data_IF_981179937259
#
_entry.id   IF_981179937259
#
_cell.length_a   1.000
_cell.length_b   1.000
_cell.length_c   1.000
_cell.angle_alpha   90.00
_cell.angle_beta   90.00
_cell.angle_gamma   90.00
#
_symmetry.space_group_name_H-M   'P 1'
#
loop_
_entity.id
_entity.type
_entity.pdbx_description
1 polymer ?
#
# COMPACT_ATOMS: atom_id res chain seq x y z
N UNK A 1 7.66 -6.33 -5.25
CA UNK A 1 6.43 -5.27 -5.23
C UNK A 1 5.11 -6.02 -6.71
N UNK A 2 5.93 -5.04 -8.01
CA UNK A 2 5.36 -5.24 -9.38
C UNK A 2 4.84 -6.39 -9.67
N UNK A 3 5.24 -7.44 -9.52
CA UNK A 3 5.11 -8.76 -10.18
C UNK A 3 3.56 -9.36 -9.57
N UNK A 4 3.04 -8.56 -7.96
CA UNK A 4 2.08 -9.59 -7.39
C UNK A 4 0.90 -8.53 -8.15
N UNK A 5 1.11 -7.10 -7.57
CA UNK A 5 -0.05 -6.21 -8.58
C UNK A 5 -0.30 -6.76 -9.83
N UNK A 6 0.54 -7.06 -10.59
CA UNK A 6 0.34 -7.19 -11.99
C UNK A 6 -0.81 -9.19 -11.78
N UNK A 7 0.04 -9.49 -11.32
CA UNK A 7 -0.76 -11.01 -10.91
C UNK A 7 -2.24 -10.83 -10.44
N UNK A 8 -1.94 -10.00 -9.10
CA UNK A 8 -3.68 -9.71 -8.87
C UNK A 8 -4.72 -8.97 -9.41
N UNK A 9 -4.21 -7.65 -10.71
CA UNK A 9 -5.03 -7.30 -11.74
C UNK A 9 -5.30 -7.99 -13.03
N UNK A 10 -4.73 -8.96 -12.98
CA UNK A 10 -4.50 -9.57 -14.33
C UNK A 10 -6.06 -11.19 -13.91
N UNK A 11 -6.71 -10.89 -13.25
CA UNK A 11 -7.87 -11.42 -12.92
C UNK A 11 -7.54 -12.88 -12.77
N UNK A 12 -6.40 -13.35 -12.43
CA UNK A 12 -6.23 -14.96 -12.74
C UNK A 12 -6.98 -15.53 -11.53
N UNK A 13 -7.24 -14.66 -10.66
CA UNK A 13 -7.37 -15.64 -9.06
C UNK A 13 -8.92 -15.26 -9.03
N UNK A 14 -10.10 -15.91 -9.35
CA UNK A 14 -11.53 -15.93 -8.93
C UNK A 14 -12.09 -15.44 -7.72
N UNK A 15 -11.26 -15.14 -6.37
CA UNK A 15 -11.73 -14.52 -5.34
C UNK A 15 -11.04 -13.25 -5.41
N UNK A 16 -10.81 -12.57 -6.29
CA UNK A 16 -9.77 -11.35 -6.06
C UNK A 16 -10.28 -10.20 -7.65
N UNK A 17 -10.80 -11.44 -8.61
CA UNK A 17 -11.05 -10.77 -9.83
C UNK A 17 -12.17 -10.03 -9.64
N UNK A 18 -13.41 -9.68 -8.90
CA UNK A 18 -14.40 -8.65 -8.60
C UNK A 18 -13.73 -7.38 -8.23
N UNK A 19 -12.87 -7.46 -7.42
CA UNK A 19 -11.76 -6.47 -6.21
C UNK A 19 -10.99 -5.55 -7.51
N UNK A 20 -10.74 -5.89 -8.63
CA UNK A 20 -10.14 -5.08 -9.41
C UNK A 20 -10.04 -3.94 -10.16
N UNK A 21 -9.50 -2.98 -10.29
CA UNK A 21 -8.10 -2.96 -9.88
C UNK A 21 -7.44 -2.74 -8.82
N UNK A 22 -6.45 -3.29 -8.27
CA UNK A 22 -5.62 -2.63 -7.21
C UNK A 22 -4.86 -1.65 -8.04
N UNK A 23 -5.25 -0.39 -7.21
CA UNK A 23 -3.79 0.62 -7.02
C UNK A 23 -3.48 0.82 -5.90
N UNK A 24 -1.78 0.68 -5.69
CA UNK A 24 -0.50 0.95 -4.95
C UNK A 24 -1.07 2.85 -4.25
N UNK A 25 -2.05 2.75 -3.47
CA UNK A 25 -2.20 4.25 -2.92
C UNK A 25 -0.78 5.06 -2.15
N UNK A 26 -0.23 3.59 -1.72
CA UNK A 26 1.30 4.31 -0.63
C UNK A 26 1.95 3.17 -0.73
N UNK A 27 3.33 3.02 -0.22
CA UNK A 27 3.96 2.20 -0.15
C UNK A 27 5.58 2.79 0.48
N UNK A 28 5.98 2.25 1.26
CA UNK A 28 7.08 2.63 2.06
C UNK A 28 8.23 1.47 2.01
N UNK A 29 9.23 1.65 2.29
CA UNK A 29 10.68 0.40 1.58
C UNK A 29 11.50 0.99 3.43
N UNK A 30 11.80 -0.54 4.30
CA UNK A 30 12.37 -0.05 5.38
C UNK A 30 13.65 -1.37 5.40
N UNK A 31 15.15 -0.63 6.07
CA UNK A 31 16.28 -1.50 5.63
C UNK A 31 15.70 -2.56 7.00
N UNK A 32 14.89 -2.73 7.97
CA UNK A 32 15.17 -3.42 9.00
C UNK A 32 13.50 -3.62 9.20
N UNK A 33 13.71 -5.16 9.62
CA UNK A 33 11.93 -5.76 9.45
C UNK A 33 11.39 -5.57 11.00
N UNK A 34 11.90 -4.65 11.94
CA UNK A 34 11.37 -4.99 12.95
C UNK A 34 10.88 -3.32 12.97
N UNK A 35 11.37 -2.57 12.14
CA UNK A 35 10.48 -1.05 12.04
C UNK A 35 9.53 -1.10 10.86
N UNK A 36 9.70 -1.83 10.01
CA UNK A 36 9.05 -2.12 9.06
C UNK A 36 7.59 -3.14 10.13
N UNK A 37 7.76 -3.90 10.69
CA UNK A 37 6.56 -4.76 11.36
C UNK A 37 5.96 -3.68 12.82
N UNK A 38 6.76 -2.84 13.27
CA UNK A 38 6.57 -1.75 13.43
C UNK A 38 5.23 -0.55 13.23
N UNK A 39 6.28 -0.51 12.07
CA UNK A 39 5.37 0.89 10.90
C UNK A 39 3.85 -0.18 10.75
N UNK A 40 3.98 -1.39 10.18
CA UNK A 40 2.72 -2.29 9.86
C UNK A 40 1.83 -1.67 10.53
N UNK A 41 1.99 -2.90 12.32
CA UNK A 41 1.46 -2.61 13.44
C UNK A 41 0.79 -1.13 13.85
N UNK A 42 1.53 -0.03 12.89
CA UNK A 42 0.65 1.65 13.34
C UNK A 42 -0.18 1.40 12.67
N UNK A 43 0.20 1.54 10.83
CA UNK A 43 -0.98 1.60 10.08
C UNK A 43 -2.16 0.75 10.47
N UNK A 44 -2.30 -0.28 11.21
CA UNK A 44 -3.66 -1.01 11.58
C UNK A 44 -4.07 -0.19 12.41
N UNK A 45 -3.42 0.62 13.08
CA UNK A 45 -4.60 1.24 14.81
C UNK A 45 -4.83 2.62 13.73
N UNK A 46 -6.05 2.90 14.41
CA UNK A 46 -7.22 4.28 13.93
C UNK A 46 -6.55 5.55 13.81
N UNK A 47 -5.16 5.80 14.65
CA UNK A 47 -4.28 6.69 13.78
C UNK A 47 -3.58 6.70 12.40
N UNK A 48 -3.53 5.07 12.51
CA UNK A 48 -2.34 4.76 11.37
C UNK A 48 -3.03 5.26 10.46
N UNK A 49 -4.87 4.92 10.28
CA UNK A 49 -5.70 4.71 8.88
C UNK A 49 -5.78 6.37 9.09
N UNK A 50 -6.44 7.09 10.20
CA UNK A 50 -6.04 8.86 9.57
C UNK A 50 -4.97 8.93 9.34
N UNK A 51 -3.71 8.71 9.39
CA UNK A 51 -2.37 9.12 9.06
C UNK A 51 -2.38 9.09 7.12
N UNK A 52 -2.84 7.65 6.74
CA UNK A 52 -2.74 6.96 5.65
C UNK A 52 -4.00 7.47 4.52
N UNK A 53 -5.02 8.04 5.63
CA UNK A 53 -6.18 9.01 4.50
C UNK A 53 -5.69 10.11 4.21
N UNK A 54 -5.14 10.69 5.35
CA UNK A 54 -4.67 12.49 5.21
C UNK A 54 -3.70 12.23 4.43
N UNK A 55 -2.73 11.08 3.98
CA UNK A 55 -1.41 11.13 3.09
C UNK A 55 -2.26 10.83 1.53
N UNK A 56 -3.04 9.80 1.73
CA UNK A 56 -3.67 9.68 0.34
C UNK A 56 -4.69 10.72 -0.05
N UNK A 57 -5.13 11.12 0.60
CA UNK A 57 -6.25 12.20 0.78
C UNK A 57 -5.40 14.02 0.13
N UNK A 58 -4.48 14.12 0.58
CA UNK A 58 -3.57 15.28 -0.22
C UNK A 58 -2.52 14.83 -0.89
N UNK A 59 -2.42 13.86 -1.32
CA UNK A 59 -1.55 13.09 -2.67
C UNK A 59 -2.65 13.35 -3.86
N UNK A 60 -2.99 14.01 -4.35
CA UNK A 60 -3.26 13.95 -5.88
C UNK A 60 -1.93 14.62 -6.31
N UNK A 61 -1.32 13.06 -6.75
CA UNK A 61 -0.22 12.73 -7.67
C UNK A 61 1.31 13.43 -6.77
N UNK A 62 1.67 12.51 -6.36
CA UNK A 62 3.19 12.16 -6.36
C UNK A 62 3.85 10.62 -5.40
N UNK A 63 3.69 9.95 -7.19
CA UNK A 63 4.91 8.55 -7.07
C UNK A 63 5.87 9.99 -7.24
N UNK A 64 7.18 8.61 -7.15
CA UNK A 64 8.50 8.99 -6.88
C UNK A 64 8.98 10.15 -5.59
N UNK A 65 9.41 9.63 -4.81
CA UNK A 65 10.31 10.08 -4.39
C UNK A 65 11.24 8.73 -3.23
N UNK A 66 11.83 8.61 -4.29
CA UNK A 66 13.02 7.89 -3.53
C UNK A 66 13.91 8.39 -3.34
N UNK A 67 14.56 8.12 -2.16
CA UNK A 67 16.04 8.33 -0.90
C UNK A 67 15.49 6.83 -0.32
#
# INVERSE_FOLDING_TARGET
>A
MKRRIYQHNTGKVLSTKSRTPFILEYFEEFSDRLAARTREKYFKTAAGRRFLDKSIRAGGGMADTYV
#
